data_IF_017327145023
#
_entry.id   IF_017327145023
#
_cell.length_a   1.000
_cell.length_b   1.000
_cell.length_c   1.000
_cell.angle_alpha   90.00
_cell.angle_beta   90.00
_cell.angle_gamma   90.00
#
_symmetry.space_group_name_H-M   'P 1'
#
loop_
_entity.id
_entity.type
_entity.pdbx_description
1 polymer ?
#
# COMPACT_ATOMS: atom_id res chain seq x y z
N UNK A 1 -10.72 -0.47 2.89
CA UNK A 1 -10.13 0.49 4.02
C UNK A 1 -8.62 -0.20 4.25
N UNK A 2 -7.68 0.56 4.86
CA UNK A 2 -6.61 0.17 5.47
C UNK A 2 -6.93 -1.10 6.66
N UNK A 3 -8.18 -0.57 7.25
CA UNK A 3 -8.26 -1.77 8.54
C UNK A 3 -8.82 -2.78 7.98
N UNK A 4 -9.23 -3.04 6.58
CA UNK A 4 -10.08 -4.20 5.92
C UNK A 4 -9.55 -4.66 5.12
N UNK A 5 -8.14 -4.18 4.49
CA UNK A 5 -7.28 -4.71 3.77
C UNK A 5 -7.14 -6.07 3.62
N UNK A 6 -7.20 -6.73 3.12
CA UNK A 6 -6.94 -8.47 3.37
C UNK A 6 -5.31 -8.93 2.94
N UNK A 7 -4.69 -8.16 1.98
CA UNK A 7 -2.91 -8.27 1.90
C UNK A 7 -2.46 -7.71 2.76
N UNK A 8 -2.95 -6.46 3.42
CA UNK A 8 -2.11 -5.87 5.05
C UNK A 8 -2.23 -6.88 6.00
N UNK A 9 -3.78 -7.41 5.99
CA UNK A 9 -4.12 -8.54 7.10
C UNK A 9 -3.36 -10.18 6.97
N UNK A 10 -2.65 -10.13 5.79
CA UNK A 10 -1.95 -11.41 5.30
C UNK A 10 -0.34 -11.06 5.66
N UNK A 11 -0.10 -9.74 5.11
CA UNK A 11 1.07 -9.62 5.68
C UNK A 11 1.47 -9.69 7.14
N UNK A 12 0.44 -8.94 7.75
CA UNK A 12 0.76 -9.40 9.41
C UNK A 12 0.19 -10.52 9.85
N UNK A 13 -0.20 -11.68 9.40
CA UNK A 13 -0.41 -12.61 9.84
C UNK A 13 0.76 -13.74 9.48
N UNK A 14 1.26 -13.22 8.17
CA UNK A 14 3.11 -13.76 8.08
C UNK A 14 3.84 -12.96 9.32
N UNK A 15 3.85 -12.12 9.58
CA UNK A 15 4.71 -10.89 11.04
C UNK A 15 4.65 -12.08 12.17
N UNK A 16 2.84 -12.15 12.23
CA UNK A 16 2.39 -13.25 13.43
C UNK A 16 3.16 -14.24 13.06
N UNK A 17 2.55 -15.16 12.28
CA UNK A 17 3.51 -17.00 12.48
C UNK A 17 4.67 -16.93 12.74
N UNK A 18 5.63 -16.81 11.52
CA UNK A 18 6.82 -16.63 11.57
C UNK A 18 7.64 -16.36 12.57
N UNK A 19 6.70 -14.91 13.54
CA UNK A 19 7.67 -14.15 14.86
C UNK A 19 6.96 -15.52 15.75
N UNK A 20 6.03 -16.29 15.93
CA UNK A 20 5.70 -16.96 16.71
C UNK A 20 6.38 -18.57 16.63
N UNK A 21 6.77 -19.14 15.50
CA UNK A 21 7.59 -20.35 15.07
C UNK A 21 8.92 -20.29 15.38
N UNK A 22 9.73 -18.36 14.85
CA UNK A 22 10.96 -17.99 15.61
C UNK A 22 11.16 -17.91 16.89
N UNK A 23 10.05 -17.91 17.71
CA UNK A 23 10.38 -17.74 19.42
C UNK A 23 9.25 -18.60 19.95
N UNK A 24 9.24 -19.88 19.62
CA UNK A 24 8.98 -20.97 19.93
C UNK A 24 9.77 -21.46 21.43
N UNK A 25 8.97 -21.77 22.08
CA UNK A 25 9.10 -22.07 23.51
C UNK A 25 9.69 -21.08 24.72
N UNK A 26 9.92 -19.55 23.80
CA UNK A 26 9.54 -18.31 24.76
C UNK A 26 8.10 -17.91 25.20
N UNK A 27 8.22 -18.35 26.80
CA UNK A 27 7.02 -18.06 27.22
C UNK A 27 6.80 -16.48 27.18
N UNK A 28 7.30 -15.35 26.71
CA UNK A 28 6.86 -14.16 26.75
C UNK A 28 7.08 -14.00 25.23
N UNK A 29 7.36 -14.68 24.83
CA UNK A 29 7.37 -13.87 23.05
C UNK A 29 6.82 -14.91 21.78
N UNK A 30 6.86 -16.18 22.72
CA UNK A 30 6.55 -17.29 21.49
C UNK A 30 4.70 -17.32 22.01
N UNK A 31 3.85 -18.36 21.07
CA UNK A 31 2.03 -17.92 21.40
C UNK A 31 1.38 -16.81 21.68
N UNK A 32 2.03 -15.93 20.53
CA UNK A 32 1.24 -14.51 20.84
C UNK A 32 0.29 -14.73 19.82
N UNK A 33 -1.04 -13.43 20.44
CA UNK A 33 -2.21 -13.24 19.51
C UNK A 33 -2.15 -12.00 18.88
N UNK A 34 -0.98 -11.34 18.75
CA UNK A 34 -0.54 -10.19 17.83
C UNK A 34 0.75 -10.00 18.63
N UNK A 35 1.30 -8.55 17.76
CA UNK A 35 2.01 -7.97 18.20
C UNK A 35 1.93 -6.55 18.23
N UNK A 36 2.95 -5.20 18.75
CA UNK A 36 3.13 -4.15 18.79
C UNK A 36 3.53 -3.33 17.37
N UNK A 37 3.04 -2.79 16.49
CA UNK A 37 3.13 -2.07 15.22
C UNK A 37 4.63 -2.06 15.20
N UNK A 38 5.61 -0.88 16.25
CA UNK A 38 6.85 -0.80 16.38
C UNK A 38 7.33 -2.45 15.94
N UNK A 39 7.49 -2.92 15.96
CA UNK A 39 8.15 -4.18 15.41
C UNK A 39 8.49 -4.68 14.03
N UNK A 40 7.50 -4.03 12.92
CA UNK A 40 7.35 -3.92 11.74
C UNK A 40 8.29 -3.42 11.02
N UNK A 41 8.90 -1.88 11.66
CA UNK A 41 10.48 -1.80 10.71
C UNK A 41 11.70 -2.62 11.37
N UNK A 42 11.62 -3.06 12.38
CA UNK A 42 12.56 -4.05 13.12
C UNK A 42 12.90 -5.20 12.10
N UNK A 43 12.16 -5.44 11.45
CA UNK A 43 12.12 -6.78 10.46
C UNK A 43 12.71 -6.95 9.74
N UNK A 44 13.74 -5.78 9.38
CA UNK A 44 14.86 -5.88 8.39
C UNK A 44 16.22 -5.87 8.93
N UNK A 45 16.27 -5.82 10.53
CA UNK A 45 17.48 -6.37 11.26
C UNK A 45 17.71 -7.79 11.50
N UNK A 46 16.64 -8.53 11.62
CA UNK A 46 16.46 -9.77 12.37
C UNK A 46 16.94 -10.77 10.53
N UNK A 47 17.90 -11.28 11.30
CA UNK A 47 18.92 -11.89 9.96
C UNK A 47 18.69 -13.50 9.93
N UNK A 48 19.25 -14.26 9.27
CA UNK A 48 19.85 -15.31 8.81
C UNK A 48 20.92 -15.47 9.47
N UNK A 49 21.32 -16.55 9.75
CA UNK A 49 22.74 -17.16 10.67
C UNK A 49 23.62 -16.81 9.83
N UNK A 50 23.69 -17.07 9.07
CA UNK A 50 24.67 -16.39 7.82
C UNK A 50 24.65 -15.03 7.43
N UNK A 51 23.80 -14.17 7.64
CA UNK A 51 23.44 -13.11 7.47
C UNK A 51 23.01 -12.60 6.13
N UNK A 52 22.67 -13.66 5.18
CA UNK A 52 22.84 -13.72 4.08
C UNK A 52 21.01 -12.89 3.55
N UNK A 53 20.30 -13.34 4.48
CA UNK A 53 18.83 -12.95 4.31
C UNK A 53 18.37 -12.25 5.69
N UNK A 54 17.56 -10.71 6.03
CA UNK A 54 16.45 -10.65 6.68
C UNK A 54 14.91 -11.54 6.38
N UNK A 55 14.56 -11.42 8.08
CA UNK A 55 13.14 -11.84 8.03
C UNK A 55 11.90 -10.87 7.56
N UNK A 56 11.95 -9.43 7.10
CA UNK A 56 11.44 -8.70 6.28
C UNK A 56 11.37 -9.41 4.52
N UNK A 57 13.09 -9.81 4.22
CA UNK A 57 12.88 -10.56 2.62
C UNK A 57 12.54 -11.99 2.71
N UNK A 58 12.34 -12.23 3.46
CA UNK A 58 11.82 -13.74 3.80
C UNK A 58 10.60 -13.51 3.74
N UNK A 59 10.06 -12.59 4.38
CA UNK A 59 8.44 -12.46 4.63
C UNK A 59 7.92 -12.25 2.98
N UNK A 60 8.42 -10.61 2.55
CA UNK A 60 8.11 -10.31 1.08
C UNK A 60 8.14 -11.54 0.48
N UNK A 61 9.39 -12.28 0.18
CA UNK A 61 9.49 -13.64 -0.99
C UNK A 61 8.97 -14.50 -0.51
N UNK A 62 8.49 -14.97 0.08
CA UNK A 62 7.33 -15.96 0.82
C UNK A 62 5.76 -15.73 0.61
N UNK A 63 5.48 -13.98 0.50
CA UNK A 63 4.39 -13.19 0.17
C UNK A 63 4.05 -13.31 -1.42
N UNK A 64 5.07 -13.31 -1.77
CA UNK A 64 4.94 -13.58 -3.70
C UNK A 64 5.20 -14.60 -4.31
N UNK A 65 5.81 -15.63 -3.88
CA UNK A 65 5.68 -17.32 -3.95
C UNK A 65 4.09 -17.88 -3.20
N UNK A 66 3.58 -17.49 -2.32
CA UNK A 66 2.25 -18.14 -2.16
C UNK A 66 0.79 -17.60 -2.49
N UNK A 67 1.06 -16.16 -2.12
CA UNK A 67 -0.08 -15.37 -2.32
C UNK A 67 -0.26 -13.83 -3.50
N UNK A 68 0.71 -14.26 -4.41
CA UNK A 68 0.73 -13.50 -5.75
C UNK A 68 0.78 -14.59 -6.74
N UNK A 69 -0.25 -14.30 -8.00
CA UNK A 69 -0.44 -15.28 -8.74
C UNK A 69 0.46 -14.56 -9.86
N UNK A 70 0.80 -13.42 -9.71
CA UNK A 70 1.61 -12.36 -10.97
C UNK A 70 3.11 -11.96 -10.53
N UNK A 71 3.15 -13.09 -9.26
CA UNK A 71 4.66 -13.06 -8.81
C UNK A 71 5.73 -13.24 -9.78
N UNK A 72 6.57 -12.16 -10.37
CA UNK A 72 7.87 -11.44 -11.36
C UNK A 72 6.96 -11.44 -12.68
N UNK A 73 5.43 -11.00 -12.60
CA UNK A 73 5.15 -10.34 -14.02
C UNK A 73 5.34 -8.86 -13.87
N UNK A 74 4.81 -8.21 -15.07
CA UNK A 74 4.30 -6.96 -14.50
C UNK A 74 3.12 -6.45 -14.40
N UNK A 75 2.34 -7.24 -14.25
CA UNK A 75 0.78 -7.17 -13.57
C UNK A 75 0.96 -7.22 -11.96
N UNK A 76 2.25 -7.73 -11.52
CA UNK A 76 1.94 -8.39 -10.10
C UNK A 76 1.97 -6.57 -9.32
N UNK A 77 0.80 -6.64 -7.97
CA UNK A 77 0.20 -5.74 -7.37
C UNK A 77 0.84 -5.59 -6.00
N UNK A 78 1.55 -4.03 -5.69
CA UNK A 78 2.28 -4.02 -4.71
C UNK A 78 0.73 -4.40 -3.54
N UNK A 79 1.26 -4.83 -2.49
CA UNK A 79 0.30 -5.46 -1.06
C UNK A 79 -0.19 -4.58 -0.15
N UNK A 80 1.01 -3.35 0.01
CA UNK A 80 0.79 -2.56 0.97
C UNK A 80 0.26 -0.91 0.63
N UNK A 81 -0.30 0.02 1.49
CA UNK A 81 -0.37 1.30 0.63
C UNK A 81 0.97 1.74 0.34
N UNK A 82 0.44 2.43 -0.70
CA UNK A 82 2.10 2.90 -1.05
C UNK A 82 2.53 3.89 0.28
N UNK A 83 4.40 4.30 -0.16
CA UNK A 83 4.97 4.69 1.62
C UNK A 83 4.83 6.47 1.12
N UNK A 84 4.28 6.70 -0.02
CA UNK A 84 4.32 8.16 -0.46
C UNK A 84 3.26 8.37 0.22
N UNK A 85 1.95 8.23 -0.11
CA UNK A 85 0.46 8.23 0.91
C UNK A 85 1.09 8.53 1.86
N UNK A 86 1.39 7.25 2.48
CA UNK A 86 1.63 6.82 4.03
C UNK A 86 2.50 8.16 4.64
N UNK A 87 3.69 8.62 3.87
CA UNK A 87 4.56 9.99 4.23
C UNK A 87 4.03 10.85 4.48
N UNK A 88 3.04 11.46 3.24
CA UNK A 88 1.83 12.73 2.83
C UNK A 88 0.58 12.57 4.49
N UNK A 89 -0.07 11.64 4.62
CA UNK A 89 -0.71 11.54 5.92
C UNK A 89 0.05 11.47 7.81
N UNK A 90 1.67 11.46 7.25
CA UNK A 90 2.38 11.24 8.61
C UNK A 90 3.10 12.96 8.39
N UNK A 91 2.91 13.69 7.40
CA UNK A 91 3.53 14.68 7.84
C UNK A 91 1.80 15.85 8.85
N UNK A 92 0.51 15.64 8.44
CA UNK A 92 -0.33 15.83 8.80
C UNK A 92 -0.84 16.69 9.90
N UNK A 93 -1.63 17.16 10.47
CA UNK A 93 -1.92 17.32 11.89
C UNK A 93 -3.12 17.99 11.83
N UNK A 94 -4.44 17.49 12.94
CA UNK A 94 -5.36 17.59 12.89
C UNK A 94 -6.02 18.96 13.17
N UNK A 95 -5.08 19.56 14.20
CA UNK A 95 -4.80 20.86 14.39
C UNK A 95 -4.96 21.84 14.14
N UNK A 96 -4.01 21.65 12.41
CA UNK A 96 -3.88 22.82 11.33
C UNK A 96 -4.87 23.13 10.78
N UNK A 97 -5.85 22.19 10.36
CA UNK A 97 -6.83 21.55 9.78
C UNK A 97 -7.85 22.73 10.36
N UNK A 98 -8.32 22.17 11.98
CA UNK A 98 -9.27 22.72 12.59
C UNK A 98 -9.07 24.44 13.17
N UNK A 99 -7.44 24.96 13.09
CA UNK A 99 -7.57 26.18 13.05
C UNK A 99 -7.59 26.95 12.01
N UNK A 100 -7.52 25.88 10.74
CA UNK A 100 -7.63 26.77 9.31
C UNK A 100 -9.23 26.94 9.33
N UNK A 101 -10.10 25.96 9.44
CA UNK A 101 -11.36 26.12 9.56
C UNK A 101 -12.19 26.94 10.68
N UNK A 102 -11.60 26.68 11.67
CA UNK A 102 -11.94 28.11 12.69
C UNK A 102 -11.97 29.60 12.18
N UNK A 103 -10.67 29.75 11.58
CA UNK A 103 -10.39 31.07 10.87
C UNK A 103 -11.33 31.42 9.56
N UNK A 104 -11.65 30.34 8.37
CA UNK A 104 -12.48 30.38 7.55
C UNK A 104 -13.95 30.68 8.12
N UNK A 105 -14.46 30.09 9.16
CA UNK A 105 -15.46 30.63 9.76
C UNK A 105 -15.58 32.10 10.52
N UNK A 106 -14.58 32.59 11.22
CA UNK A 106 -14.69 33.49 11.45
C UNK A 106 -15.02 34.78 9.95
N UNK A 107 -14.42 34.28 9.07
CA UNK A 107 -13.39 35.41 8.25
C UNK A 107 -15.08 35.53 7.40
N UNK A 108 -15.39 34.20 7.69
CA UNK A 108 -17.18 33.89 6.77
C UNK A 108 -18.42 34.80 7.20
N UNK A 109 -17.90 34.97 8.87
CA UNK A 109 -19.16 35.37 9.86
C UNK A 109 -18.74 37.06 9.60
N UNK A 110 -17.39 37.19 9.40
CA UNK A 110 -17.44 39.12 9.84
C UNK A 110 -17.79 39.21 7.88
N UNK A 111 -17.71 38.28 6.71
CA UNK A 111 -18.17 39.02 5.37
C UNK A 111 -19.93 38.98 5.53
N UNK A 112 -20.49 38.19 6.59
CA UNK A 112 -22.00 38.14 6.44
C UNK A 112 -22.17 39.06 6.94
N UNK A 113 -21.58 39.84 7.91
CA UNK A 113 -22.26 40.91 8.98
C UNK A 113 -21.70 42.47 7.76
N UNK A 114 -20.73 42.65 7.46
CA UNK A 114 -20.21 43.49 6.53
C UNK A 114 -21.20 43.57 5.26
N UNK A 115 -21.53 42.16 4.82
CA UNK A 115 -23.01 42.50 3.47
C UNK A 115 -24.18 42.52 4.44
N UNK A 116 -24.45 42.39 5.29
CA UNK A 116 -25.92 42.81 5.89
C UNK A 116 -25.59 44.37 6.27
N UNK A 117 -24.25 45.29 6.12
CA UNK A 117 -24.00 46.69 6.61
C UNK A 117 -24.72 46.71 5.41
N UNK A 118 -23.93 46.69 3.96
CA UNK A 118 -24.23 47.01 2.84
C UNK A 118 -25.57 47.09 2.49
N UNK A 119 -26.65 46.07 2.58
CA UNK A 119 -27.51 45.55 2.84
C UNK A 119 -28.70 46.77 3.41
N UNK A 120 -28.16 47.14 4.44
CA UNK A 120 -29.12 48.05 5.55
C UNK A 120 -28.79 49.49 4.94
N UNK A 121 -27.14 50.06 4.24
CA UNK A 121 -27.11 51.40 4.14
C UNK A 121 -27.21 51.71 2.93
N UNK A 122 -27.23 50.79 2.04
CA UNK A 122 -27.62 51.35 0.07
C UNK A 122 -29.12 51.18 -0.18
N UNK A 123 -29.39 52.14 -0.99
CA UNK A 123 -30.65 52.26 -1.53
C UNK A 123 -31.18 51.53 -2.18
N UNK A 124 -32.56 51.01 -2.71
CA UNK A 124 -32.79 49.66 -3.64
C UNK A 124 -31.90 49.74 -4.97
N UNK A 125 -32.13 51.04 -5.54
CA UNK A 125 -32.03 51.15 -6.81
C UNK A 125 -29.59 51.22 -6.87
N UNK A 126 -29.41 51.07 -6.11
CA UNK A 126 -28.03 50.58 -5.98
C UNK A 126 -27.24 49.23 -5.20
N UNK A 127 -28.65 48.48 -4.91
CA UNK A 127 -27.90 47.01 -4.03
C UNK A 127 -27.78 46.15 -5.19
N UNK A 128 -27.96 45.94 -6.45
CA UNK A 128 -27.55 45.02 -7.55
C UNK A 128 -26.36 45.76 -7.92
N UNK A 129 -25.75 45.05 -8.48
CA UNK A 129 -25.75 43.38 -8.94
C UNK A 129 -24.86 42.32 -7.23
N UNK A 130 -24.97 43.29 -6.26
CA UNK A 130 -23.65 43.28 -5.48
C UNK A 130 -24.55 41.79 -4.21
N UNK A 131 -25.60 42.36 -4.03
CA UNK A 131 -26.61 41.78 -3.19
C UNK A 131 -27.20 39.89 -3.75
N UNK A 132 -27.34 39.73 -5.44
CA UNK A 132 -27.76 38.88 -5.64
C UNK A 132 -26.00 37.74 -5.68
N UNK A 133 -25.00 38.33 -5.98
CA UNK A 133 -23.43 37.61 -5.77
C UNK A 133 -23.37 37.35 -4.53
N UNK A 134 -23.54 38.10 -3.35
CA UNK A 134 -23.39 38.40 -2.29
C UNK A 134 -24.05 36.57 -1.80
N UNK A 135 -25.45 36.95 -1.90
CA UNK A 135 -26.34 35.91 -1.44
C UNK A 135 -26.42 34.51 -1.87
N UNK A 136 -25.57 34.51 -3.17
CA UNK A 136 -25.30 33.47 -4.09
C UNK A 136 -23.69 32.61 -3.27
N UNK A 137 -23.04 33.80 -3.03
CA UNK A 137 -21.53 33.74 -2.79
C UNK A 137 -22.08 32.81 -1.35
N UNK A 138 -22.58 33.41 -0.02
CA UNK A 138 -22.14 33.39 1.60
C UNK A 138 -23.07 31.76 1.19
N UNK A 139 -24.08 31.55 0.32
CA UNK A 139 -24.88 30.29 0.78
C UNK A 139 -23.61 29.71 0.65
N UNK A 140 -23.25 29.32 -0.83
CA UNK A 140 -22.33 28.25 -1.31
C UNK A 140 -21.73 28.54 -0.13
N UNK A 141 -20.52 29.38 0.38
CA UNK A 141 -19.66 29.35 1.17
C UNK A 141 -20.39 29.02 2.52
N UNK A 142 -20.68 28.85 2.98
CA UNK A 142 -21.78 28.53 4.25
C UNK A 142 -21.55 26.89 4.64
N UNK A 143 -22.31 26.47 3.40
CA UNK A 143 -22.39 24.83 2.85
C UNK A 143 -21.62 24.31 2.75
N UNK A 144 -20.39 24.59 1.92
CA UNK A 144 -18.87 24.38 2.04
C UNK A 144 -18.11 24.29 2.94
N UNK A 145 -18.26 25.08 3.67
CA UNK A 145 -17.55 25.10 5.22
C UNK A 145 -18.17 24.02 5.92
N UNK A 146 -19.84 23.95 6.35
CA UNK A 146 -20.24 23.23 7.13
C UNK A 146 -19.56 21.53 6.48
N UNK A 147 -19.48 21.72 5.72
CA UNK A 147 -19.38 19.98 4.73
C UNK A 147 -18.05 20.10 4.95
N UNK A 148 -16.84 20.80 4.94
CA UNK A 148 -15.34 20.41 5.40
C UNK A 148 -15.14 19.77 6.98
N UNK A 149 -15.73 20.60 7.61
CA UNK A 149 -15.98 20.73 9.22
C UNK A 149 -16.71 19.35 9.59
N UNK A 150 -17.52 18.63 8.91
CA UNK A 150 -17.56 17.28 9.22
C UNK A 150 -17.10 16.35 8.29
N UNK A 151 -16.38 16.93 7.36
CA UNK A 151 -15.50 15.49 6.93
C UNK A 151 -14.21 15.66 7.85
N UNK A 152 -14.00 16.56 8.07
CA UNK A 152 -12.61 16.22 9.30
C UNK A 152 -13.14 15.61 10.70
N UNK A 153 -13.98 16.10 11.17
CA UNK A 153 -14.94 14.93 12.25
C UNK A 153 -15.23 13.84 11.86
N UNK A 154 -15.47 13.24 10.89
CA UNK A 154 -15.24 11.91 10.58
C UNK A 154 -14.20 11.10 10.10
N UNK A 155 -13.32 12.00 9.64
CA UNK A 155 -12.19 11.66 9.04
C UNK A 155 -11.30 11.42 10.57
N UNK A 156 -11.56 12.27 11.51
CA UNK A 156 -10.47 12.02 12.41
C UNK A 156 -11.54 11.02 13.34
N UNK A 157 -12.85 10.69 13.49
CA UNK A 157 -13.29 9.75 14.09
C UNK A 157 -12.89 7.65 13.27
N UNK A 158 -13.03 7.97 12.22
CA UNK A 158 -12.21 6.93 11.18
C UNK A 158 -10.89 6.86 12.06
N UNK A 159 -9.89 8.00 11.46
CA UNK A 159 -8.69 7.59 12.08
C UNK A 159 -8.12 6.85 13.69
N UNK A 160 -9.50 7.48 14.62
CA UNK A 160 -9.05 7.09 16.03
C UNK A 160 -9.88 5.31 16.23
N UNK A 161 -10.81 4.70 15.52
CA UNK A 161 -11.73 3.59 15.25
C UNK A 161 -9.86 2.76 14.99
N UNK A 162 -9.08 3.44 13.63
CA UNK A 162 -8.03 2.65 13.22
C UNK A 162 -7.29 1.98 13.93
N UNK A 163 -6.51 3.26 15.40
CA UNK A 163 -5.33 3.39 15.94
C UNK A 163 -5.90 2.45 16.98
N UNK A 164 -7.24 2.20 17.20
CA UNK A 164 -7.78 1.12 18.28
C UNK A 164 -7.99 -0.50 17.51
N UNK A 165 -7.73 0.01 16.14
CA UNK A 165 -7.98 -1.70 16.00
C UNK A 165 -6.31 -2.07 15.54
N UNK A 166 -5.71 -1.23 15.58
CA UNK A 166 -4.01 -1.74 15.16
C UNK A 166 -3.71 -1.89 16.67
N UNK A 167 -4.22 -1.30 17.95
CA UNK A 167 -3.83 -1.35 19.04
C UNK A 167 -2.85 0.09 19.47
N UNK A 168 -2.73 0.62 18.88
CA UNK A 168 -1.91 1.78 18.85
C UNK A 168 -2.32 2.92 20.16
N UNK A 169 -1.05 3.05 20.71
CA UNK A 169 -1.07 3.88 22.13
C UNK A 169 -0.82 4.95 22.17
N UNK A 170 -0.97 6.47 22.43
CA UNK A 170 -0.13 7.18 22.15
C UNK A 170 0.96 7.47 22.47
N UNK A 171 2.17 8.41 22.41
CA UNK A 171 2.84 8.65 23.19
C UNK A 171 2.86 8.86 24.45
N UNK A 172 4.23 9.05 24.98
CA UNK A 172 4.14 9.33 26.59
C UNK A 172 3.78 11.40 26.50
N UNK A 173 2.77 12.24 27.16
CA UNK A 173 2.74 13.13 27.28
C UNK A 173 1.63 13.11 26.09
N UNK A 174 1.44 12.51 25.10
CA UNK A 174 0.13 12.85 24.49
C UNK A 174 -1.40 12.09 24.69
N UNK A 175 -2.79 12.91 24.93
CA UNK A 175 -4.02 13.00 24.86
C UNK A 175 -4.33 11.42 23.71
N UNK A 176 -4.18 11.50 22.73
CA UNK A 176 -4.61 11.22 21.80
C UNK A 176 -3.01 10.79 20.62
N UNK A 177 -3.45 9.30 19.99
CA UNK A 177 -2.71 9.04 19.05
C UNK A 177 -2.94 10.39 17.90
N UNK A 178 -1.68 10.96 17.60
CA UNK A 178 -1.32 11.76 16.70
C UNK A 178 -0.89 10.75 14.91
N UNK A 179 -1.91 11.55 13.77
CA UNK A 179 -1.29 10.94 12.60
C UNK A 179 0.22 10.51 12.27
N UNK A 180 0.79 11.36 12.76
CA UNK A 180 2.56 10.86 12.66
C UNK A 180 3.13 9.62 13.37
N UNK A 181 2.42 9.08 14.92
CA UNK A 181 2.52 8.02 15.24
C UNK A 181 2.38 6.85 14.95
N UNK A 182 0.81 6.71 14.30
CA UNK A 182 0.38 5.22 13.16
C UNK A 182 1.03 5.49 12.16
N UNK A 183 1.27 6.56 11.04
CA UNK A 183 1.54 6.29 9.41
C UNK A 183 2.86 6.39 9.42
N UNK A 184 4.04 6.77 10.46
CA UNK A 184 5.39 6.73 10.54
C UNK A 184 5.55 5.12 9.81
N UNK A 185 5.53 4.64 11.36
CA UNK A 185 5.83 3.59 11.02
C UNK A 185 5.41 2.53 10.14
N UNK A 186 4.35 2.68 9.46
CA UNK A 186 3.60 1.91 8.36
C UNK A 186 4.99 2.87 6.89
N UNK A 187 4.78 3.99 7.26
CA UNK A 187 5.42 4.23 6.29
C UNK A 187 7.28 3.66 6.19
N UNK A 188 7.35 3.73 7.33
CA UNK A 188 9.11 2.75 6.82
C UNK A 188 8.77 1.46 6.53
N UNK A 189 7.85 0.84 7.54
CA UNK A 189 7.70 -0.97 6.85
C UNK A 189 7.33 -0.82 5.03
N UNK A 190 6.21 0.35 5.11
CA UNK A 190 5.64 0.18 3.45
C UNK A 190 7.12 0.23 2.82
N UNK A 191 7.98 0.67 3.40
CA UNK A 191 9.19 2.08 2.12
C UNK A 191 10.46 0.54 2.11
N UNK A 192 10.49 -0.14 2.89
CA UNK A 192 11.49 -1.29 3.00
C UNK A 192 10.72 -2.82 2.42
N UNK A 193 9.90 -2.51 2.80
CA UNK A 193 8.87 -3.51 2.28
C UNK A 193 8.81 -3.93 0.62
N UNK A 194 8.54 -2.20 0.43
CA UNK A 194 8.45 -2.30 -1.31
C UNK A 194 9.95 -2.23 -1.82
N UNK A 195 10.69 -1.72 -1.47
CA UNK A 195 12.43 -1.81 -1.54
C UNK A 195 12.17 -3.74 -2.16
N UNK A 196 12.62 -4.37 -1.10
CA UNK A 196 12.47 -6.31 -1.36
C UNK A 196 11.11 -6.50 -2.32
N UNK A 197 10.04 -5.82 -1.98
CA UNK A 197 9.21 -6.45 -3.09
C UNK A 197 9.94 -6.39 -4.87
N UNK A 198 9.96 -5.31 -4.88
CA UNK A 198 11.23 -5.32 -6.48
C UNK A 198 11.99 -5.57 -6.57
N UNK A 199 13.09 -6.47 -5.68
CA UNK A 199 14.19 -7.13 -6.01
C UNK A 199 13.42 -8.28 -6.12
N UNK A 200 12.79 -8.96 -5.22
CA UNK A 200 12.43 -10.54 -5.05
C UNK A 200 11.45 -10.74 -6.14
N UNK A 201 10.77 -9.75 -6.84
CA UNK A 201 9.85 -10.03 -8.34
C UNK A 201 10.69 -9.87 -9.35
N UNK A 202 12.05 -8.81 -9.31
CA UNK A 202 13.03 -9.18 -10.07
C UNK A 202 13.66 -10.54 -10.36
N UNK A 203 13.68 -11.05 -9.12
CA UNK A 203 14.67 -12.56 -9.35
C UNK A 203 13.50 -13.46 -9.92
N UNK A 204 12.23 -13.43 -9.31
CA UNK A 204 11.30 -14.05 -9.77
C UNK A 204 11.34 -14.17 -11.28
N UNK A 205 11.31 -13.00 -11.68
CA UNK A 205 11.02 -12.55 -13.05
C UNK A 205 12.63 -13.68 -13.69
N UNK A 206 13.67 -13.11 -13.21
CA UNK A 206 14.87 -14.01 -14.15
C UNK A 206 14.71 -15.16 -14.38
N UNK A 207 14.14 -15.80 -12.75
CA UNK A 207 14.46 -17.38 -12.51
C UNK A 207 13.32 -18.01 -13.90
N UNK A 208 11.74 -17.36 -14.28
CA UNK A 208 10.98 -17.37 -15.17
C UNK A 208 11.58 -17.49 -16.40
N UNK A 209 12.35 -15.99 -16.84
CA UNK A 209 13.25 -16.24 -18.13
C UNK A 209 14.25 -17.64 -18.00
N UNK A 210 14.96 -17.71 -17.60
CA UNK A 210 15.88 -18.95 -17.55
C UNK A 210 15.07 -20.62 -17.74
N UNK A 211 14.22 -20.60 -17.00
CA UNK A 211 13.58 -21.93 -16.92
C UNK A 211 13.02 -21.99 -18.04
N UNK A 212 12.21 -20.77 -19.10
CA UNK A 212 11.78 -20.84 -20.20
C UNK A 212 13.06 -21.21 -21.42
N UNK A 213 13.59 -20.32 -21.35
CA UNK A 213 15.56 -20.79 -22.15
C UNK A 213 15.64 -22.47 -22.21
N UNK A 214 15.53 -23.08 -20.83
CA UNK A 214 15.96 -24.15 -20.44
C UNK A 214 14.92 -24.92 -21.68
N UNK A 215 13.93 -24.77 -21.04
CA UNK A 215 12.63 -25.88 -21.79
C UNK A 215 12.64 -25.52 -23.72
N UNK A 216 13.20 -24.45 -24.06
CA UNK A 216 13.12 -24.20 -25.33
C UNK A 216 14.65 -24.98 -25.62
N UNK A 217 15.53 -24.95 -24.58
CA UNK A 217 16.41 -25.55 -25.27
C UNK A 217 16.63 -27.38 -24.95
N UNK A 218 16.07 -27.82 -24.17
CA UNK A 218 15.69 -29.18 -24.29
C UNK A 218 14.55 -29.49 -25.04
N UNK A 219 13.62 -28.91 -25.53
CA UNK A 219 13.13 -29.07 -26.90
C UNK A 219 13.73 -29.10 -28.19
N UNK A 220 14.73 -28.34 -28.33
CA UNK A 220 15.20 -27.96 -29.62
C UNK A 220 16.33 -29.29 -29.97
N UNK A 221 16.62 -30.35 -28.76
CA UNK A 221 17.89 -31.13 -29.16
C UNK A 221 17.25 -32.30 -28.64
N UNK A 222 15.64 -32.90 -28.50
CA UNK A 222 14.90 -33.18 -28.68
C UNK A 222 14.14 -33.22 -29.95
N UNK A 223 13.65 -32.70 -30.46
CA UNK A 223 13.26 -32.70 -32.01
C UNK A 223 14.80 -32.53 -33.20
N UNK A 224 15.53 -32.62 -32.39
CA UNK A 224 16.89 -32.94 -32.99
C UNK A 224 17.77 -34.39 -33.19
N UNK A 225 16.47 -35.30 -32.53
CA UNK A 225 16.55 -36.64 -32.84
C UNK A 225 16.11 -36.94 -34.29
N UNK A 226 16.86 -36.62 -35.34
CA UNK A 226 16.42 -37.50 -36.73
C UNK A 226 16.23 -38.29 -37.02
N UNK A 227 15.27 -39.05 -37.19
CA UNK A 227 14.49 -40.53 -37.96
C UNK A 227 15.90 -40.72 -38.95
N UNK A 228 16.80 -41.93 -38.25
CA UNK A 228 17.94 -42.11 -39.31
C UNK A 228 17.17 -42.78 -41.16
N UNK A 229 17.19 -42.75 -42.24
CA UNK A 229 16.51 -43.35 -43.10
C UNK A 229 17.11 -44.62 -43.22
N UNK A 230 15.98 -45.24 -43.07
CA UNK A 230 16.38 -46.80 -43.08
C UNK A 230 16.76 -46.85 -44.13
N UNK A 231 18.23 -47.81 -44.57
CA UNK A 231 18.67 -48.03 -45.22
C UNK A 231 17.61 -49.01 -46.39
N UNK A 232 17.48 -48.99 -47.87
CA UNK A 232 16.73 -49.64 -48.50
C UNK A 232 17.07 -50.87 -48.50
N UNK A 233 16.68 -51.97 -47.54
CA UNK A 233 17.31 -53.40 -47.84
C UNK A 233 16.69 -54.71 -48.83
N UNK A 234 15.52 -53.68 -48.95
CA UNK A 234 14.15 -54.20 -50.09
C UNK A 234 14.69 -54.79 -51.48
N UNK A 235 13.49 -55.47 -51.78
CA UNK A 235 14.34 -56.50 -53.40
C UNK A 235 14.43 -55.74 -54.11
N UNK A 236 13.99 -54.74 -54.21
CA UNK A 236 14.09 -53.69 -55.57
C UNK A 236 15.10 -52.84 -55.98
N UNK A 237 16.46 -52.98 -54.52
CA UNK A 237 17.89 -52.55 -55.19
C UNK A 237 18.46 -53.94 -55.21
N UNK A 238 18.14 -55.02 -55.26
CA UNK A 238 18.99 -55.83 -55.63
C UNK A 238 19.03 -55.98 -57.07
N UNK A 239 17.74 -55.64 -57.77
CA UNK A 239 17.34 -55.76 -58.99
C UNK A 239 18.50 -54.79 -60.50
N UNK A 240 18.15 -54.03 -59.64
CA UNK A 240 19.38 -52.88 -60.46
C UNK A 240 20.86 -53.48 -60.80
N UNK A 241 21.32 -54.72 -60.22
CA UNK A 241 22.73 -54.91 -60.14
C UNK A 241 23.00 -56.24 -61.15
N UNK A 242 21.90 -56.53 -62.42
CA UNK A 242 21.95 -57.10 -63.35
C UNK A 242 21.70 -56.43 -64.86
N UNK A 243 22.28 -55.55 -64.88
CA UNK A 243 22.68 -55.15 -66.42
C UNK A 243 24.29 -55.74 -66.67
#
# INVERSE_FOLDING_TARGET
TFQSSSSVLRVLGLVLAFGNFMNGGNRSRGQADGFTLDILPKLKDVKSSDNSQSLLCYIVAYYLRHFDEDAGKETCVYPLPEPQDLFQASQMKFEDFQRDLRKLRKDLNACSAETEKVFKLSSEDNLQPFKDNMDTFLSQAKTELETQEKQLADIQKLFFELTVSFSVKPKAGEKEVGLNTFFSVWHEFSTDFKEQWKKQNKLMLQERVKKAEECFKQAREKASYSVKPKHASGIKAKLGQKI
#
